data_IF_038449554572
#
_entry.id   IF_038449554572
#
_cell.length_a   1.000
_cell.length_b   1.000
_cell.length_c   1.000
_cell.angle_alpha   90.00
_cell.angle_beta   90.00
_cell.angle_gamma   90.00
#
_symmetry.space_group_name_H-M   'P 1'
#
loop_
_entity.id
_entity.type
_entity.pdbx_description
1 polymer ?
#
# COMPACT_ATOMS: atom_id res chain seq x y z
N UNK A 1 -10.01 -13.76 15.87
CA UNK A 1 -9.89 -12.91 15.61
C UNK A 1 -10.83 -11.60 15.88
N UNK A 2 -10.26 -10.41 16.29
CA UNK A 2 -11.31 -9.44 15.94
C UNK A 2 -10.88 -9.20 15.11
N UNK A 3 -12.20 -8.54 13.22
CA UNK A 3 -12.40 -8.50 12.32
C UNK A 3 -10.88 -7.70 12.31
N UNK A 4 -10.94 -6.35 12.50
CA UNK A 4 -10.20 -5.16 12.83
C UNK A 4 -8.60 -5.34 13.13
N UNK A 5 -8.53 -6.30 14.27
CA UNK A 5 -6.94 -7.23 14.02
C UNK A 5 -6.55 -7.75 12.94
N UNK A 6 -7.48 -9.00 13.02
CA UNK A 6 -7.11 -9.21 11.19
C UNK A 6 -6.88 -8.97 9.91
N UNK A 7 -7.33 -7.35 9.72
CA UNK A 7 -7.51 -6.73 8.50
C UNK A 7 -5.86 -5.69 9.26
N UNK A 8 -5.93 -5.35 10.11
CA UNK A 8 -4.56 -4.78 10.67
C UNK A 8 -2.68 -5.56 10.45
N UNK A 9 -3.32 -6.54 11.13
CA UNK A 9 -2.08 -7.90 11.32
C UNK A 9 -2.10 -7.93 9.31
N UNK A 10 -3.11 -8.17 8.60
CA UNK A 10 -2.41 -8.73 7.52
C UNK A 10 -2.11 -7.60 6.05
N UNK A 11 -2.66 -6.30 6.28
CA UNK A 11 -2.63 -5.05 5.95
C UNK A 11 -1.04 -4.59 6.00
N UNK A 12 -0.59 -4.82 7.37
CA UNK A 12 0.99 -4.21 7.93
C UNK A 12 1.72 -6.05 7.53
N UNK A 13 1.20 -6.91 7.66
CA UNK A 13 2.15 -7.68 7.21
C UNK A 13 2.51 -8.04 5.49
N UNK A 14 1.20 -7.50 4.97
CA UNK A 14 1.83 -7.23 3.19
C UNK A 14 2.47 -6.28 3.02
N UNK A 15 2.42 -4.79 3.70
CA UNK A 15 3.32 -3.80 3.68
C UNK A 15 4.31 -4.19 4.02
N UNK A 16 4.94 -5.12 4.84
CA UNK A 16 6.26 -4.94 5.28
C UNK A 16 6.64 -5.97 4.23
N UNK A 17 5.95 -7.18 4.04
CA UNK A 17 6.70 -7.44 3.28
C UNK A 17 6.88 -7.50 2.04
N UNK A 18 6.88 -5.82 1.30
CA UNK A 18 6.78 -5.06 0.24
C UNK A 18 7.81 -4.24 0.68
N UNK A 19 7.82 -3.80 1.76
CA UNK A 19 9.25 -3.00 2.07
C UNK A 19 10.35 -3.83 1.84
N UNK A 20 10.26 -5.30 2.74
CA UNK A 20 11.73 -5.65 2.72
C UNK A 20 11.95 -6.35 1.15
N UNK A 21 11.28 -6.45 -0.04
CA UNK A 21 10.90 -7.00 -1.08
C UNK A 21 12.19 -5.75 -1.43
N UNK A 22 11.44 -4.43 -1.30
CA UNK A 22 11.84 -3.35 -1.78
C UNK A 22 13.64 -2.95 -1.15
N UNK A 23 13.83 -3.28 -0.15
CA UNK A 23 15.10 -2.93 0.70
C UNK A 23 16.21 -3.65 0.40
N UNK A 24 15.59 -5.47 0.11
CA UNK A 24 16.75 -6.47 0.46
C UNK A 24 16.81 -7.22 -0.95
N UNK A 25 15.59 -7.53 -1.35
CA UNK A 25 15.72 -8.60 -2.48
C UNK A 25 15.74 -7.68 -3.74
N UNK A 26 15.57 -6.70 -4.10
CA UNK A 26 15.82 -5.58 -5.50
C UNK A 26 17.24 -5.15 -5.39
N UNK A 27 18.12 -4.89 -4.21
CA UNK A 27 19.20 -4.33 -4.17
C UNK A 27 20.04 -5.63 -4.06
N UNK A 28 19.54 -6.61 -3.49
CA UNK A 28 20.46 -8.05 -3.60
C UNK A 28 20.37 -8.57 -4.68
N UNK A 29 19.61 -9.15 -5.42
CA UNK A 29 19.72 -9.63 -6.67
C UNK A 29 20.01 -8.85 -7.75
N UNK A 30 20.06 -7.37 -8.02
CA UNK A 30 21.06 -6.29 -8.37
C UNK A 30 22.06 -6.61 -8.56
N UNK A 31 23.02 -6.63 -7.11
CA UNK A 31 24.09 -6.62 -7.21
C UNK A 31 24.82 -7.80 -7.39
N UNK A 32 24.12 -9.19 -7.61
CA UNK A 32 24.40 -10.44 -7.97
C UNK A 32 24.62 -10.57 -9.20
N UNK A 33 23.88 -10.01 -9.91
CA UNK A 33 23.00 -10.44 -11.27
C UNK A 33 24.42 -9.43 -12.19
N UNK A 34 24.62 -7.73 -11.52
CA UNK A 34 25.08 -6.92 -12.48
C UNK A 34 26.19 -6.10 -11.46
N UNK A 35 27.28 -6.12 -11.13
CA UNK A 35 28.06 -5.90 -9.95
C UNK A 35 28.50 -5.03 -10.40
N UNK A 36 28.62 -4.21 -12.17
CA UNK A 36 29.72 -3.35 -12.10
C UNK A 36 29.41 -2.66 -13.65
N UNK A 37 27.93 -1.98 -13.10
CA UNK A 37 27.55 -1.34 -14.70
C UNK A 37 26.73 -0.21 -14.46
N UNK A 38 26.52 0.86 -14.94
CA UNK A 38 25.59 1.51 -15.01
C UNK A 38 24.20 1.41 -15.52
N UNK A 39 24.03 0.14 -15.96
CA UNK A 39 22.78 -0.61 -15.66
C UNK A 39 22.18 -0.53 -14.97
N UNK A 40 22.84 -0.80 -13.70
CA UNK A 40 22.27 -1.48 -12.07
C UNK A 40 21.76 -0.61 -11.89
N UNK A 41 22.18 1.20 -11.93
CA UNK A 41 21.11 2.54 -11.41
C UNK A 41 19.81 2.51 -12.06
N UNK A 42 19.58 2.32 -13.54
CA UNK A 42 18.44 2.45 -14.86
C UNK A 42 17.36 1.58 -13.99
N UNK A 43 17.88 -0.02 -14.32
CA UNK A 43 17.26 -1.03 -13.55
C UNK A 43 16.80 -0.66 -12.43
N UNK A 44 17.35 -0.27 -10.87
CA UNK A 44 16.75 -0.06 -9.77
C UNK A 44 16.02 1.04 -10.01
N UNK A 45 15.78 2.22 -11.12
CA UNK A 45 15.02 2.87 -10.82
C UNK A 45 13.60 2.51 -11.63
N UNK A 46 13.95 1.71 -12.29
CA UNK A 46 12.61 0.68 -13.08
C UNK A 46 12.20 0.10 -12.38
N UNK A 47 12.62 -0.53 -11.60
CA UNK A 47 12.18 -1.27 -10.34
C UNK A 47 11.61 -1.04 -9.10
N UNK A 48 11.53 0.54 -9.14
CA UNK A 48 11.28 0.99 -7.99
C UNK A 48 9.93 1.86 -8.24
N UNK A 49 10.02 2.04 -9.66
CA UNK A 49 9.04 2.76 -10.43
C UNK A 49 7.65 1.65 -10.57
N UNK A 50 7.95 0.30 -11.15
CA UNK A 50 6.80 -0.79 -11.26
C UNK A 50 6.51 -1.33 -9.69
N UNK A 51 7.39 -1.56 -8.79
CA UNK A 51 7.14 -1.14 -7.27
C UNK A 51 6.12 -0.50 -7.18
N UNK A 52 6.26 0.82 -6.80
CA UNK A 52 5.58 1.65 -6.55
C UNK A 52 3.90 1.39 -7.26
N UNK A 53 3.82 1.06 -8.51
CA UNK A 53 2.71 0.69 -9.53
C UNK A 53 1.95 -0.57 -8.75
N UNK A 54 2.65 -1.43 -7.98
CA UNK A 54 2.10 -2.91 -7.19
C UNK A 54 1.60 -1.68 -6.01
N UNK A 55 2.63 -0.93 -5.65
CA UNK A 55 1.91 -0.67 -4.19
C UNK A 55 0.58 0.14 -4.09
N UNK A 56 -0.03 0.61 -5.19
CA UNK A 56 -1.24 1.65 -6.10
C UNK A 56 -1.88 0.82 -6.06
N UNK A 57 -2.06 -0.46 -6.47
CA UNK A 57 -2.68 -1.77 -6.87
C UNK A 57 -3.11 -2.07 -5.32
N UNK A 58 -1.87 -2.79 -4.64
CA UNK A 58 -2.45 -3.23 -3.38
C UNK A 58 -3.28 -2.27 -2.29
N UNK A 59 -2.75 -0.77 -2.48
CA UNK A 59 -4.01 -0.22 -1.80
C UNK A 59 -5.13 -0.02 -2.11
N UNK A 60 -5.77 -0.22 -3.16
CA UNK A 60 -7.12 -0.96 -4.17
C UNK A 60 -7.90 -1.83 -3.70
N UNK A 61 -6.47 -3.27 -3.83
CA UNK A 61 -6.91 -4.57 -3.15
C UNK A 61 -7.33 -4.03 -1.45
N UNK A 62 -6.08 -3.54 -0.80
CA UNK A 62 -6.87 -3.36 0.46
C UNK A 62 -8.68 -2.75 0.75
N UNK A 63 -8.74 -1.73 0.05
CA UNK A 63 -9.99 -0.72 0.07
C UNK A 63 -11.07 -1.74 0.13
N UNK A 64 -10.94 -2.91 -1.51
CA UNK A 64 -11.88 -3.77 -1.50
C UNK A 64 -12.17 -5.26 -0.76
N UNK A 65 -10.73 -5.54 -0.05
CA UNK A 65 -11.10 -6.07 1.02
C UNK A 65 -11.43 -5.79 2.30
N UNK A 66 -11.46 -4.75 2.78
CA UNK A 66 -11.71 -4.14 3.77
C UNK A 66 -13.39 -4.02 3.81
N UNK A 67 -13.96 -3.77 2.58
CA UNK A 67 -15.34 -3.43 2.55
C UNK A 67 -16.32 -5.00 2.48
N UNK A 68 -15.31 -5.97 1.70
CA UNK A 68 -15.75 -7.18 1.32
C UNK A 68 -15.82 -8.54 2.34
N UNK A 69 -14.01 -8.44 2.20
CA UNK A 69 -14.08 -9.82 3.35
C UNK A 69 -14.44 -9.13 4.72
N UNK A 70 -13.40 -8.48 5.33
CA UNK A 70 -13.38 -7.58 7.14
C UNK A 70 -14.81 -7.00 6.93
N UNK A 71 -15.85 -6.38 6.28
CA UNK A 71 -17.42 -5.65 6.36
C UNK A 71 -16.75 -4.66 7.43
N UNK A 72 -15.98 -3.57 6.83
CA UNK A 72 -15.55 -2.96 8.05
C UNK A 72 -15.96 -1.77 6.98
N UNK A 73 -16.94 -0.36 8.23
CA UNK A 73 -17.46 0.63 7.67
C UNK A 73 -16.38 1.72 7.21
N UNK A 74 -16.42 2.68 6.22
CA UNK A 74 -15.46 3.61 5.65
C UNK A 74 -14.84 4.48 6.94
N UNK A 75 -15.13 5.02 7.63
CA UNK A 75 -14.81 5.42 8.58
C UNK A 75 -14.21 4.88 9.95
N UNK A 76 -13.65 3.33 10.16
CA UNK A 76 -13.22 2.47 11.10
C UNK A 76 -11.96 2.05 9.91
N UNK A 77 -12.45 1.84 8.53
CA UNK A 77 -11.57 1.91 7.27
C UNK A 77 -10.50 2.47 7.39
N UNK A 78 -10.83 3.65 7.29
CA UNK A 78 -10.02 4.87 7.46
C UNK A 78 -9.30 5.34 8.39
N UNK A 79 -9.52 5.18 9.54
CA UNK A 79 -8.68 5.13 10.91
C UNK A 79 -7.89 3.63 11.03
N UNK A 80 -8.27 2.58 10.75
CA UNK A 80 -7.68 1.53 10.44
C UNK A 80 -5.84 1.49 9.75
N UNK A 81 -6.51 2.45 8.15
CA UNK A 81 -5.45 2.53 7.40
C UNK A 81 -4.89 4.13 7.81
N UNK A 82 -5.04 4.83 8.43
CA UNK A 82 -4.34 5.91 9.71
C UNK A 82 -3.48 5.50 10.21
N UNK A 83 -3.81 4.27 11.12
CA UNK A 83 -2.90 3.56 12.20
C UNK A 83 -1.90 2.75 11.41
N UNK A 84 -2.28 2.26 10.15
CA UNK A 84 -0.90 1.54 9.60
C UNK A 84 0.38 2.45 9.13
N UNK A 85 -0.37 3.61 8.06
CA UNK A 85 0.30 4.80 7.90
C UNK A 85 0.66 5.91 8.91
N UNK A 86 0.60 5.59 10.17
CA UNK A 86 0.88 6.41 11.40
C UNK A 86 2.48 6.12 11.10
N UNK A 87 3.50 5.22 11.18
CA UNK A 87 4.68 4.98 10.75
C UNK A 87 4.97 5.95 9.86
N UNK A 88 4.53 6.00 8.77
CA UNK A 88 4.84 7.23 7.72
C UNK A 88 4.94 8.62 7.76
N UNK A 89 3.88 9.03 8.69
CA UNK A 89 3.39 10.40 9.35
C UNK A 89 4.56 10.56 10.11
N UNK A 90 4.18 10.02 11.22
CA UNK A 90 5.68 10.28 12.30
C UNK A 90 7.07 10.59 10.83
N UNK A 91 7.98 9.31 10.33
CA UNK A 91 8.72 9.97 9.83
C UNK A 91 9.08 11.19 9.08
N UNK A 92 7.89 11.63 8.51
CA UNK A 92 7.84 12.63 7.50
C UNK A 92 7.62 14.03 8.60
N UNK A 93 6.85 14.12 9.79
CA UNK A 93 7.31 15.01 10.96
C UNK A 93 9.09 14.97 11.73
N UNK A 94 9.14 14.02 12.05
CA UNK A 94 10.72 13.63 12.37
C UNK A 94 11.59 13.85 12.15
N UNK A 95 11.61 13.94 10.45
CA UNK A 95 12.51 14.33 9.26
C UNK A 95 12.68 15.75 9.40
N UNK A 96 11.97 16.56 9.69
CA UNK A 96 11.45 18.13 9.49
C UNK A 96 11.97 18.44 11.00
N UNK A 97 12.03 18.18 11.99
CA UNK A 97 11.86 18.35 13.14
C UNK A 97 13.43 18.13 14.06
N UNK A 98 14.05 16.78 13.55
CA UNK A 98 15.10 16.87 13.86
C UNK A 98 16.26 15.96 13.39
N UNK A 99 17.22 16.91 12.73
CA UNK A 99 18.84 16.71 12.51
C UNK A 99 18.99 15.49 13.16
N UNK A 100 18.56 15.03 14.23
CA UNK A 100 19.07 14.01 15.17
C UNK A 100 19.10 12.67 13.88
N UNK A 101 20.88 12.57 14.52
CA UNK A 101 21.26 11.22 14.28
C UNK A 101 21.45 9.49 15.57
N UNK A 102 21.42 9.35 15.72
CA UNK A 102 21.46 7.96 15.44
C UNK A 102 21.19 6.78 16.04
N UNK A 103 19.53 6.67 16.43
CA UNK A 103 19.75 5.82 17.70
C UNK A 103 18.28 4.26 17.32
N UNK A 104 18.10 4.45 16.22
CA UNK A 104 17.22 3.28 15.98
C UNK A 104 17.27 2.63 14.30
N UNK A 105 18.50 2.72 13.95
CA UNK A 105 19.34 2.01 12.25
C UNK A 105 18.29 1.20 11.65
N UNK A 106 17.76 0.41 11.79
CA UNK A 106 16.88 -0.42 11.60
C UNK A 106 15.73 -0.30 11.31
N UNK A 107 14.82 0.19 12.79
CA UNK A 107 13.85 1.15 12.04
C UNK A 107 12.93 2.39 11.88
N UNK A 108 14.58 3.24 11.60
CA UNK A 108 14.56 4.13 10.00
C UNK A 108 14.60 3.59 9.31
N UNK A 109 15.42 2.71 8.68
CA UNK A 109 15.47 2.23 7.87
C UNK A 109 14.38 1.51 7.06
N UNK A 110 13.89 1.16 8.08
CA UNK A 110 12.44 0.06 7.56
C UNK A 110 11.27 1.48 7.29
N UNK A 111 10.96 2.45 8.45
CA UNK A 111 10.14 3.55 8.03
C UNK A 111 10.44 4.23 6.92
N UNK A 112 11.76 4.77 6.36
CA UNK A 112 12.29 5.11 5.28
C UNK A 112 11.89 4.23 4.18
N UNK A 113 12.05 2.93 4.08
CA UNK A 113 11.65 2.02 3.11
C UNK A 113 9.84 1.78 2.85
N UNK A 114 9.35 1.95 3.85
CA UNK A 114 8.08 1.71 4.11
C UNK A 114 7.28 3.48 3.81
N UNK A 115 8.07 4.37 3.64
CA UNK A 115 8.19 5.71 3.21
C UNK A 115 7.93 6.05 1.39
N UNK A 116 9.37 5.19 1.54
CA UNK A 116 9.58 5.12 0.13
C UNK A 116 8.64 4.15 -1.17
N UNK A 117 7.78 3.17 -0.14
CA UNK A 117 6.82 2.84 -1.49
C UNK A 117 6.34 3.16 -2.16
N UNK A 118 5.70 4.87 -1.82
CA UNK A 118 4.65 5.81 -2.88
C UNK A 118 5.66 6.43 -3.38
N UNK A 119 6.39 7.48 -2.11
CA UNK A 119 7.27 8.54 -2.02
C UNK A 119 7.87 8.46 -3.45
N UNK A 120 8.90 7.36 -3.24
CA UNK A 120 10.01 6.80 -4.44
C UNK A 120 9.56 7.04 -5.64
N UNK A 121 8.68 6.85 -5.87
CA UNK A 121 8.03 6.19 -7.78
C UNK A 121 7.56 7.84 -7.63
N UNK A 122 6.89 8.41 -7.13
CA UNK A 122 6.29 9.57 -7.31
C UNK A 122 7.17 11.21 -7.13
N UNK A 123 8.74 10.63 -6.49
CA UNK A 123 9.52 11.62 -6.98
C UNK A 123 10.66 11.29 -7.75
N UNK A 124 10.68 10.23 -8.84
CA UNK A 124 11.43 9.31 -9.50
C UNK A 124 10.29 10.02 -10.87
N UNK A 125 8.61 9.85 -10.86
CA UNK A 125 7.96 10.13 -11.91
C UNK A 125 8.17 12.19 -11.82
N UNK A 126 8.30 12.71 -10.81
CA UNK A 126 7.57 14.00 -10.56
C UNK A 126 9.07 14.96 -10.23
N UNK A 127 9.82 14.71 -9.97
CA UNK A 127 11.52 15.21 -9.90
C UNK A 127 11.22 16.53 -8.37
N UNK A 128 9.43 16.00 -7.63
CA UNK A 128 9.92 17.42 -5.94
C UNK A 128 9.98 16.47 -5.59
N UNK A 129 10.97 17.27 -4.42
CA UNK A 129 11.14 16.58 -3.19
C UNK A 129 10.26 17.02 -2.13
N UNK A 130 9.90 18.38 -1.81
CA UNK A 130 9.07 18.65 -0.55
C UNK A 130 7.93 18.05 -0.17
N UNK A 131 7.06 17.59 -1.09
CA UNK A 131 5.52 17.63 -1.04
C UNK A 131 5.59 15.92 -1.70
N UNK A 132 6.27 14.89 -1.62
CA UNK A 132 5.90 13.58 -2.09
C UNK A 132 5.52 12.81 -1.01
N UNK A 133 5.93 13.30 0.30
CA UNK A 133 5.78 12.23 1.55
C UNK A 133 4.15 12.15 1.61
N UNK A 134 3.91 13.68 1.66
CA UNK A 134 2.42 14.29 1.82
C UNK A 134 1.62 13.64 1.09
N UNK A 135 1.78 14.03 -0.76
CA UNK A 135 1.31 13.27 -1.54
C UNK A 135 0.98 11.43 -1.58
N UNK A 136 2.40 11.20 -1.46
CA UNK A 136 1.98 9.21 -0.79
C UNK A 136 1.14 8.77 -0.15
N UNK A 137 1.11 9.93 1.14
CA UNK A 137 0.26 9.82 2.14
C UNK A 137 -1.52 9.42 1.70
N UNK A 138 -1.57 10.76 1.13
CA UNK A 138 -2.64 11.12 0.85
C UNK A 138 -3.49 10.07 -0.92
N UNK A 139 -2.65 9.77 -1.54
CA UNK A 139 -2.57 9.10 -2.38
C UNK A 139 -2.95 7.50 -2.22
N UNK A 140 -2.24 6.97 -1.05
CA UNK A 140 -3.10 6.20 -0.04
C UNK A 140 -4.37 5.55 0.11
N UNK A 141 -4.89 6.83 0.83
CA UNK A 141 -6.28 7.31 1.42
C UNK A 141 -7.14 7.10 0.27
N UNK A 142 -6.77 7.86 -0.86
CA UNK A 142 -7.52 8.07 -2.37
C UNK A 142 -7.82 6.73 -3.04
N UNK A 143 -6.61 5.96 -3.49
CA UNK A 143 -6.67 4.45 -3.85
C UNK A 143 -7.18 3.20 -3.12
N UNK A 144 -7.16 3.72 -1.24
CA UNK A 144 -7.73 2.82 -0.56
C UNK A 144 -9.78 2.88 -0.72
N UNK A 145 -9.82 4.80 -0.99
CA UNK A 145 -11.49 4.76 -1.22
C UNK A 145 -11.76 3.76 -2.60
N UNK A 146 -11.37 4.20 -3.81
CA UNK A 146 -11.09 3.66 -5.03
C UNK A 146 -11.66 2.32 -4.49
N UNK A 147 -10.33 1.15 -4.05
CA UNK A 147 -10.75 0.09 -3.98
C UNK A 147 -12.52 -0.12 -3.13
N UNK A 148 -12.51 0.84 -2.01
CA UNK A 148 -14.08 0.56 -1.60
C UNK A 148 -15.04 0.31 -2.70
N UNK A 149 -15.06 1.45 -3.66
CA UNK A 149 -16.09 1.72 -4.62
C UNK A 149 -16.09 0.56 -5.61
N UNK A 150 -15.36 -0.04 -5.90
CA UNK A 150 -15.18 -1.11 -6.84
C UNK A 150 -16.16 -2.27 -5.99
N UNK A 151 -17.15 -2.67 -6.65
CA UNK A 151 -18.12 -3.69 -6.88
C UNK A 151 -18.28 -4.41 -8.08
N UNK A 152 -18.02 -5.93 -7.56
CA UNK A 152 -17.42 -7.03 -8.32
C UNK A 152 -19.17 -7.37 -8.83
N UNK A 153 -19.68 -7.40 -9.89
CA UNK A 153 -20.78 -7.86 -10.30
C UNK A 153 -20.85 -8.90 -10.47
N UNK A 154 -21.26 -9.80 -9.34
CA UNK A 154 -20.87 -11.81 -9.76
C UNK A 154 -22.34 -12.11 -10.32
N UNK A 155 -22.22 -11.69 -11.49
CA UNK A 155 -23.29 -12.31 -12.37
C UNK A 155 -23.96 -12.95 -11.72
N UNK A 156 -23.78 -14.49 -11.01
CA UNK A 156 -24.54 -15.52 -10.69
C UNK A 156 -25.13 -15.15 -9.31
N UNK A 157 -24.64 -14.10 -8.82
CA UNK A 157 -25.41 -13.89 -7.37
C UNK A 157 -26.46 -12.84 -7.63
N UNK A 158 -26.81 -12.11 -9.16
CA UNK A 158 -28.06 -11.55 -9.82
C UNK A 158 -29.12 -12.88 -10.25
N UNK A 159 -28.23 -13.67 -10.97
CA UNK A 159 -29.20 -14.95 -11.19
C UNK A 159 -29.84 -16.01 -10.61
N UNK A 160 -29.13 -16.13 -9.42
CA UNK A 160 -29.50 -17.07 -7.80
C UNK A 160 -31.05 -15.79 -7.69
N UNK A 161 -30.33 -14.77 -7.02
CA UNK A 161 -31.86 -13.65 -6.89
C UNK A 161 -32.94 -13.51 -7.90
N UNK A 162 -32.70 -13.87 -9.42
CA UNK A 162 -33.28 -13.69 -10.10
C UNK A 162 -34.87 -14.95 -10.00
N UNK A 163 -33.62 -16.03 -9.89
CA UNK A 163 -34.45 -17.38 -9.46
C UNK A 163 -35.46 -17.60 -8.25
N UNK A 164 -34.81 -16.69 -7.27
CA UNK A 164 -35.83 -16.50 -6.06
C UNK A 164 -37.24 -15.57 -6.54
N UNK A 165 -37.37 -14.49 -7.39
CA UNK A 165 -37.95 -13.98 -7.48
C UNK A 165 -39.39 -14.81 -8.39
N UNK A 166 -38.51 -15.52 -9.73
CA UNK A 166 -39.62 -16.53 -10.22
C UNK A 166 -40.53 -17.43 -9.90
N UNK A 167 -39.73 -17.74 -8.46
CA UNK A 167 -40.02 -19.28 -7.96
C UNK A 167 -41.47 -18.18 -6.78
N UNK A 168 -41.15 -17.12 -5.96
CA UNK A 168 -42.21 -16.46 -5.33
C UNK A 168 -43.61 -15.95 -6.32
N UNK A 169 -43.38 -15.92 -7.78
CA UNK A 169 -44.67 -14.92 -8.57
C UNK A 169 -45.53 -16.22 -8.54
N UNK A 170 -45.06 -17.76 -8.51
CA UNK A 170 -46.09 -18.39 -8.77
C UNK A 170 -47.20 -19.11 -7.53
N UNK A 171 -47.81 -18.04 -7.25
CA UNK A 171 -48.93 -18.29 -6.73
C UNK A 171 -50.15 -17.59 -6.77
#
# INVERSE_FOLDING_TARGET
MNRYLGYLFFSTGLLSTMVLVKLWVIPFTLWHLFPQNDLVSRLYEVLIMGFGGVTFLLFIVLGYLGKHAFHINLSKHLFLHFVIQFPFAMHAILQEVTDARPLIGVARVFAEGWCGLIAEPTRLLFMVYPWTDIFAIFASFVFLSIGRTIDIVDEDKDWIGQRKRIKVGRV
#
